data_IF_438937562839
#
_entry.id   IF_438937562839
#
_cell.length_a   1.000
_cell.length_b   1.000
_cell.length_c   1.000
_cell.angle_alpha   90.00
_cell.angle_beta   90.00
_cell.angle_gamma   90.00
#
_symmetry.space_group_name_H-M   'P 1'
#
loop_
_entity.id
_entity.type
_entity.pdbx_description
1 polymer ?
#
# COMPACT_ATOMS: atom_id res chain seq x y z
N UNK A 1 10.38 18.81 0.09
CA UNK A 1 11.93 18.30 -0.47
C UNK A 1 12.45 17.06 0.01
N UNK A 2 12.32 17.15 1.22
CA UNK A 2 13.04 15.57 1.73
C UNK A 2 12.16 14.54 1.62
N UNK A 3 10.37 14.64 2.08
CA UNK A 3 9.68 13.34 2.34
C UNK A 3 9.69 13.66 1.04
N UNK A 4 9.32 14.39 -0.35
CA UNK A 4 8.91 13.90 -1.45
C UNK A 4 10.67 13.13 -2.31
N UNK A 5 11.60 13.27 -1.94
CA UNK A 5 12.48 12.59 -2.15
C UNK A 5 12.65 11.43 -2.07
N UNK A 6 12.21 11.19 -0.79
CA UNK A 6 12.31 9.99 0.19
C UNK A 6 10.81 9.35 -0.47
N UNK A 7 9.54 9.39 -0.46
CA UNK A 7 8.98 8.60 -1.35
C UNK A 7 8.90 8.01 -3.08
N UNK A 8 9.77 9.27 -3.83
CA UNK A 8 10.30 9.20 -5.11
C UNK A 8 10.91 8.08 -5.40
N UNK A 9 12.42 8.19 -4.58
CA UNK A 9 13.11 7.09 -4.16
C UNK A 9 12.48 5.64 -3.71
N UNK A 10 11.98 5.58 -2.73
CA UNK A 10 11.07 4.73 -2.19
C UNK A 10 9.79 3.75 -3.16
N UNK A 11 9.35 4.67 -4.13
CA UNK A 11 8.44 4.08 -5.03
C UNK A 11 9.33 3.21 -6.33
N UNK A 12 10.40 3.98 -6.74
CA UNK A 12 11.14 3.47 -7.76
C UNK A 12 11.72 2.24 -7.28
N UNK A 13 11.85 2.08 -6.15
CA UNK A 13 12.58 0.87 -5.64
C UNK A 13 11.53 -0.24 -5.72
N UNK A 14 9.97 0.17 -4.75
CA UNK A 14 9.42 -0.80 -4.81
C UNK A 14 9.44 -1.26 -5.89
N UNK A 15 8.35 -0.71 -7.14
CA UNK A 15 7.87 -0.99 -8.43
C UNK A 15 8.90 -2.31 -8.91
N UNK A 16 10.40 -2.09 -9.03
CA UNK A 16 11.42 -2.72 -9.43
C UNK A 16 11.66 -3.95 -8.45
N UNK A 17 11.15 -4.25 -7.25
CA UNK A 17 11.33 -5.17 -5.70
C UNK A 17 10.53 -6.57 -6.71
N UNK A 18 11.65 -7.36 -7.02
CA UNK A 18 11.61 -8.95 -7.07
C UNK A 18 11.91 -9.72 -6.06
N UNK A 19 12.40 -9.43 -4.65
CA UNK A 19 12.77 -10.05 -3.94
C UNK A 19 12.02 -10.76 -2.44
N UNK A 20 11.09 -11.53 -3.16
CA UNK A 20 9.98 -11.88 -1.88
C UNK A 20 10.23 -12.85 -0.87
N UNK A 21 10.11 -12.77 0.20
CA UNK A 21 9.83 -14.44 0.84
C UNK A 21 8.76 -14.70 0.73
N UNK A 22 9.13 -16.09 0.31
CA UNK A 22 7.88 -17.27 0.35
C UNK A 22 7.23 -17.49 1.27
N UNK A 23 6.31 -17.23 0.87
CA UNK A 23 5.09 -17.44 1.76
C UNK A 23 5.05 -18.37 2.60
N UNK A 24 5.17 -19.95 1.96
CA UNK A 24 5.65 -20.99 2.83
C UNK A 24 7.18 -21.42 2.83
N UNK A 25 7.62 -21.25 4.20
CA UNK A 25 9.60 -22.07 4.74
C UNK A 25 9.38 -23.08 5.07
N UNK A 26 9.81 -24.21 4.61
CA UNK A 26 9.90 -25.63 5.20
C UNK A 26 11.12 -26.12 5.46
N UNK A 27 11.85 -25.69 4.65
CA UNK A 27 13.64 -25.56 4.46
C UNK A 27 14.16 -24.76 4.24
N UNK A 28 15.50 -24.36 4.30
CA UNK A 28 16.59 -23.04 4.19
C UNK A 28 17.43 -23.99 3.31
N UNK A 29 18.06 -23.38 2.15
CA UNK A 29 19.15 -23.51 1.36
C UNK A 29 20.89 -22.62 2.44
N UNK A 30 21.62 -23.23 2.35
CA UNK A 30 23.03 -22.91 3.51
C UNK A 30 22.87 -22.05 3.82
N UNK A 31 23.00 -20.96 2.93
CA UNK A 31 22.85 -19.31 2.85
C UNK A 31 21.93 -18.76 3.90
N UNK A 32 20.96 -19.09 3.76
CA UNK A 32 19.88 -18.54 4.62
C UNK A 32 19.61 -18.83 5.39
N UNK A 33 18.94 -17.53 5.84
CA UNK A 33 18.45 -17.23 7.46
C UNK A 33 16.89 -16.50 7.64
N UNK A 34 16.28 -17.77 8.76
CA UNK A 34 15.19 -17.18 8.66
C UNK A 34 15.00 -16.03 9.54
N UNK A 35 14.37 -15.02 9.56
CA UNK A 35 14.24 -13.93 10.52
C UNK A 35 12.75 -13.76 10.72
N UNK A 36 12.64 -13.85 12.12
CA UNK A 36 11.15 -14.36 13.11
C UNK A 36 11.18 -13.61 14.01
N UNK A 37 9.47 -13.06 14.36
CA UNK A 37 9.36 -12.22 15.68
C UNK A 37 8.92 -13.12 16.55
N UNK A 38 9.55 -13.00 17.92
CA UNK A 38 9.72 -13.20 18.76
C UNK A 38 8.71 -12.49 20.26
N UNK A 39 8.54 -12.74 21.27
CA UNK A 39 8.39 -11.98 22.35
C UNK A 39 10.26 -11.43 23.04
N UNK A 40 10.03 -10.58 24.28
CA UNK A 40 11.36 -9.98 25.15
C UNK A 40 11.80 -10.97 25.69
N UNK A 41 11.43 -12.55 25.75
CA UNK A 41 11.53 -13.88 26.67
C UNK A 41 11.96 -14.22 25.56
N UNK A 42 12.22 -14.25 24.32
CA UNK A 42 12.76 -15.46 22.94
C UNK A 42 11.65 -16.72 23.19
N UNK A 43 10.32 -16.77 23.32
CA UNK A 43 9.12 -17.47 23.57
C UNK A 43 9.07 -18.05 21.89
N UNK A 44 9.59 -19.40 21.55
CA UNK A 44 9.36 -20.11 20.78
C UNK A 44 8.62 -21.41 20.14
N UNK A 45 7.21 -21.35 21.04
CA UNK A 45 6.22 -22.22 20.62
C UNK A 45 5.24 -22.06 19.78
N UNK A 46 5.18 -21.37 19.30
CA UNK A 46 4.22 -21.39 18.08
C UNK A 46 4.49 -20.21 16.92
N UNK A 47 3.76 -20.74 15.50
CA UNK A 47 3.96 -19.63 14.88
C UNK A 47 5.62 -19.96 14.07
N UNK A 48 5.87 -18.91 13.52
CA UNK A 48 7.16 -18.65 13.42
C UNK A 48 8.73 -18.92 13.83
N UNK A 49 8.30 -18.41 14.95
CA UNK A 49 9.22 -18.53 16.70
C UNK A 49 9.05 -20.37 16.45
N UNK A 50 8.15 -20.98 16.62
CA UNK A 50 8.23 -22.52 16.62
C UNK A 50 8.57 -23.11 15.61
N UNK A 51 8.39 -22.89 14.29
CA UNK A 51 9.08 -22.94 13.64
C UNK A 51 10.26 -23.13 13.68
N UNK A 52 11.32 -21.83 13.67
CA UNK A 52 12.45 -21.59 14.03
C UNK A 52 13.29 -22.21 14.80
N UNK A 53 12.94 -22.46 16.13
CA UNK A 53 12.88 -23.62 16.95
C UNK A 53 13.18 -25.00 16.16
N UNK A 54 12.11 -25.48 15.77
CA UNK A 54 11.69 -27.06 15.40
C UNK A 54 13.08 -26.90 14.13
N UNK A 55 13.02 -26.53 13.50
CA UNK A 55 13.20 -26.64 11.96
C UNK A 55 14.81 -25.94 11.70
N UNK A 56 14.80 -24.80 12.41
CA UNK A 56 15.84 -23.84 12.02
C UNK A 56 17.53 -23.55 12.97
N UNK A 57 17.01 -24.60 14.27
CA UNK A 57 17.99 -24.16 15.30
C UNK A 57 17.59 -23.36 16.38
N UNK A 58 16.95 -22.40 15.99
CA UNK A 58 16.71 -21.22 16.71
C UNK A 58 16.64 -21.68 18.57
N UNK A 59 17.90 -20.82 19.44
CA UNK A 59 17.33 -21.45 20.70
C UNK A 59 16.57 -20.87 21.34
N UNK A 60 15.91 -21.19 22.27
CA UNK A 60 14.35 -20.72 23.21
C UNK A 60 15.16 -19.61 24.19
N UNK A 61 14.53 -18.83 24.42
CA UNK A 61 15.41 -17.62 25.29
C UNK A 61 16.24 -16.53 24.41
N UNK A 62 16.44 -16.62 23.31
CA UNK A 62 16.96 -15.50 22.00
C UNK A 62 15.94 -14.87 21.95
N UNK A 63 16.25 -14.20 22.23
CA UNK A 63 14.66 -12.57 21.95
C UNK A 63 15.03 -12.17 20.51
N UNK A 64 16.16 -11.33 20.82
CA UNK A 64 17.03 -10.44 19.61
C UNK A 64 18.18 -10.93 19.03
N UNK A 65 18.43 -10.87 17.56
CA UNK A 65 19.80 -11.15 17.49
C UNK A 65 19.52 -13.12 15.94
N UNK A 66 21.27 -13.14 15.65
CA UNK A 66 21.20 -14.34 15.10
C UNK A 66 21.05 -15.41 16.37
N UNK A 67 20.01 -16.37 15.78
CA UNK A 67 20.31 -18.15 16.88
C UNK A 67 20.11 -19.09 15.57
N UNK A 68 21.47 -20.36 15.33
CA UNK A 68 21.14 -21.25 14.72
C UNK A 68 21.11 -20.78 13.34
N UNK A 69 20.26 -21.15 12.37
CA UNK A 69 19.81 -20.71 11.00
C UNK A 69 19.15 -19.92 10.83
N UNK A 70 18.68 -18.77 12.14
CA UNK A 70 17.91 -17.99 12.34
C UNK A 70 18.42 -16.85 12.59
N UNK A 71 17.04 -15.41 13.01
CA UNK A 71 17.20 -14.06 13.16
C UNK A 71 15.83 -14.09 14.29
N UNK A 72 16.48 -13.55 15.39
CA UNK A 72 15.07 -13.09 16.53
C UNK A 72 14.96 -11.78 16.61
N UNK A 73 13.59 -11.57 16.70
CA UNK A 73 13.28 -10.06 16.39
C UNK A 73 11.75 -9.81 17.43
N UNK A 74 12.49 -9.25 18.29
CA UNK A 74 11.03 -8.94 19.52
C UNK A 74 9.91 -7.76 19.33
N UNK A 75 8.70 -8.70 18.82
CA UNK A 75 8.00 -8.24 18.35
C UNK A 75 6.56 -7.58 18.96
N UNK A 76 6.53 -8.78 20.22
CA UNK A 76 5.57 -8.80 21.20
C UNK A 76 5.80 -8.19 22.37
N UNK A 77 5.35 -7.25 23.40
CA UNK A 77 5.32 -6.80 24.21
C UNK A 77 6.60 -5.38 24.44
N UNK A 78 6.94 -5.16 23.15
CA UNK A 78 7.47 -3.80 22.13
C UNK A 78 7.16 -2.66 21.78
N UNK A 79 7.30 -1.48 22.45
CA UNK A 79 6.36 -0.20 21.31
C UNK A 79 7.26 -0.02 20.14
N UNK A 80 6.72 0.43 19.11
CA UNK A 80 7.08 0.98 17.53
C UNK A 80 8.65 1.00 17.42
N UNK A 81 8.55 2.48 18.43
CA UNK A 81 10.08 2.79 18.63
C UNK A 81 11.03 1.80 19.14
N UNK A 82 11.00 0.84 20.15
CA UNK A 82 11.58 -0.28 20.60
C UNK A 82 11.97 -1.13 19.49
N UNK A 83 10.83 -1.41 18.28
CA UNK A 83 11.18 -2.41 17.46
C UNK A 83 11.89 -1.90 16.34
N UNK A 84 11.52 -0.19 16.20
CA UNK A 84 12.78 0.21 15.15
C UNK A 84 14.05 0.06 15.13
N UNK A 85 14.55 -0.09 16.77
CA UNK A 85 15.89 -0.13 17.11
C UNK A 85 16.50 -1.67 16.86
N UNK A 86 15.68 -2.65 17.00
CA UNK A 86 15.26 -3.97 16.58
C UNK A 86 16.18 -4.40 15.13
N UNK A 87 14.93 -3.56 14.24
CA UNK A 87 14.97 -3.38 13.17
C UNK A 87 16.79 -2.83 12.67
N UNK A 88 16.89 -1.56 12.96
CA UNK A 88 18.24 -0.92 12.63
C UNK A 88 19.10 -2.09 13.02
N UNK A 89 19.46 -2.62 14.19
CA UNK A 89 20.51 -4.16 14.28
C UNK A 89 20.76 -4.84 13.30
N UNK A 90 19.42 -5.18 13.25
CA UNK A 90 18.68 -6.30 11.59
C UNK A 90 19.68 -5.96 10.76
N UNK A 91 19.07 -5.06 10.37
CA UNK A 91 20.03 -4.21 9.22
C UNK A 91 21.36 -3.79 8.57
N UNK A 92 21.69 -3.61 10.04
CA UNK A 92 23.01 -3.74 10.40
C UNK A 92 23.96 -4.50 9.78
N UNK A 93 23.37 -5.57 10.73
CA UNK A 93 23.39 -7.09 10.85
C UNK A 93 23.64 -7.37 9.52
N UNK A 94 22.17 -7.43 8.30
CA UNK A 94 22.65 -7.96 7.27
C UNK A 94 23.42 -7.05 5.92
N UNK A 95 23.72 -5.91 6.41
CA UNK A 95 24.97 -5.41 5.67
C UNK A 95 26.50 -5.47 5.65
N UNK A 96 25.97 -6.28 6.86
CA UNK A 96 27.64 -6.97 7.22
C UNK A 96 28.18 -8.48 6.98
N UNK A 97 26.71 -9.11 6.76
CA UNK A 97 27.01 -10.33 6.28
C UNK A 97 26.14 -10.30 4.94
N UNK A 98 26.90 -10.32 4.09
CA UNK A 98 26.34 -10.19 2.49
C UNK A 98 26.29 -11.83 2.05
N UNK A 99 27.28 -12.57 2.42
CA UNK A 99 26.90 -14.00 2.24
C UNK A 99 26.14 -14.44 2.46
N UNK A 100 25.03 -13.81 3.60
CA UNK A 100 23.30 -14.51 3.62
C UNK A 100 22.93 -14.25 3.09
N UNK A 101 21.50 -14.54 2.83
CA UNK A 101 20.81 -14.62 2.53
C UNK A 101 19.34 -14.64 3.60
N UNK A 102 18.93 -13.09 4.22
CA UNK A 102 17.68 -12.55 4.88
C UNK A 102 16.13 -13.69 4.70
N UNK A 103 15.58 -14.34 4.79
CA UNK A 103 14.31 -14.31 4.64
C UNK A 103 13.26 -13.75 5.66
N UNK A 104 12.65 -12.52 5.93
CA UNK A 104 11.96 -11.80 6.58
C UNK A 104 10.58 -12.42 6.19
N UNK A 105 10.05 -12.88 7.59
CA UNK A 105 8.43 -12.83 7.46
C UNK A 105 7.85 -11.79 8.17
N UNK A 106 6.57 -12.05 7.55
CA UNK A 106 5.61 -10.98 8.35
C UNK A 106 5.94 -10.68 9.98
N UNK A 107 6.72 -10.78 10.33
CA UNK A 107 6.96 -10.18 11.67
C UNK A 107 6.11 -8.89 12.48
N UNK A 108 5.67 -9.30 13.43
CA UNK A 108 4.82 -8.30 14.09
C UNK A 108 3.22 -8.17 13.46
N UNK A 109 3.18 -9.25 12.46
CA UNK A 109 1.76 -8.71 11.64
C UNK A 109 0.93 -10.05 12.24
N UNK A 110 1.14 -10.70 12.93
CA UNK A 110 0.55 -12.11 13.53
C UNK A 110 0.68 -12.32 14.67
N UNK A 111 0.65 -12.90 15.90
CA UNK A 111 -0.19 -12.76 17.15
C UNK A 111 0.56 -11.78 18.14
N UNK A 112 1.40 -10.64 17.40
CA UNK A 112 1.78 -9.63 18.12
C UNK A 112 0.46 -8.32 17.81
N UNK A 113 -0.34 -8.44 16.68
CA UNK A 113 -1.24 -7.94 16.06
C UNK A 113 -0.70 -6.49 15.61
N UNK A 114 0.08 -5.56 15.18
CA UNK A 114 0.93 -4.52 14.98
C UNK A 114 0.17 -3.96 13.36
N UNK A 115 -0.06 -5.03 12.30
CA UNK A 115 -0.01 -4.46 11.22
C UNK A 115 0.81 -4.20 10.43
N UNK A 116 0.91 -4.36 8.79
CA UNK A 116 2.17 -4.45 7.96
C UNK A 116 2.25 -2.41 8.21
N UNK A 117 0.96 -2.14 7.93
CA UNK A 117 1.07 -0.71 8.00
C UNK A 117 2.15 0.54 9.38
N UNK A 118 1.93 -0.45 10.21
CA UNK A 118 3.08 0.16 10.95
C UNK A 118 4.43 -0.61 11.21
N UNK A 119 4.76 -1.52 10.45
CA UNK A 119 5.90 -2.99 10.80
C UNK A 119 6.19 -2.16 9.48
N UNK A 120 6.16 -2.34 8.32
CA UNK A 120 6.23 -2.52 7.23
C UNK A 120 7.64 -1.00 7.07
N UNK A 121 7.29 0.20 7.02
CA UNK A 121 8.23 1.30 7.30
C UNK A 121 9.18 1.25 8.18
N UNK A 122 9.48 0.25 9.45
CA UNK A 122 10.70 0.10 10.02
C UNK A 122 11.91 -0.58 8.74
N UNK A 123 11.36 -1.69 7.62
CA UNK A 123 12.53 -2.16 7.33
C UNK A 123 12.72 -1.75 6.11
N UNK A 124 12.14 -0.34 5.54
CA UNK A 124 12.79 0.52 4.48
C UNK A 124 14.12 0.49 3.84
N UNK A 125 14.76 0.93 5.21
CA UNK A 125 16.50 0.37 4.86
C UNK A 125 16.84 -0.83 4.20
N UNK A 126 15.79 -1.22 4.74
CA UNK A 126 16.30 -2.97 4.00
C UNK A 126 15.73 -3.30 2.60
N UNK A 127 15.10 -2.54 2.06
CA UNK A 127 14.77 -2.88 0.79
C UNK A 127 15.97 -2.88 -0.47
N UNK A 128 16.96 -1.86 -0.18
CA UNK A 128 18.20 -1.45 -0.68
C UNK A 128 18.94 -2.99 -0.76
N UNK A 129 18.65 -3.98 0.21
CA UNK A 129 19.88 -4.50 0.37
C UNK A 129 19.45 -5.86 -0.62
N UNK A 130 20.59 -6.41 -1.13
CA UNK A 130 20.11 -6.94 -2.33
C UNK A 130 20.29 -8.78 -1.52
N UNK A 131 20.85 -8.65 -0.14
CA UNK A 131 20.72 -10.08 0.93
C UNK A 131 19.34 -9.83 1.70
N UNK A 132 18.45 -9.18 1.17
CA UNK A 132 16.98 -9.54 2.24
C UNK A 132 16.06 -9.42 1.26
N UNK A 133 14.71 -10.58 1.65
CA UNK A 133 14.03 -10.81 1.28
C UNK A 133 12.91 -10.10 2.17
N UNK A 134 12.22 -9.28 1.42
CA UNK A 134 10.86 -9.04 2.60
C UNK A 134 9.51 -9.60 2.33
N UNK A 135 8.42 -9.63 3.22
CA UNK A 135 7.69 -10.71 2.66
C UNK A 135 6.42 -9.61 1.78
N UNK A 136 5.53 -10.06 0.82
CA UNK A 136 4.72 -9.02 -0.18
C UNK A 136 3.81 -8.49 0.43
N UNK A 137 3.38 -8.85 2.03
CA UNK A 137 3.16 -7.89 2.85
C UNK A 137 3.25 -6.42 2.97
N UNK A 138 4.43 -6.47 2.95
CA UNK A 138 5.31 -5.51 3.54
C UNK A 138 5.70 -4.21 2.07
N UNK A 139 5.46 -5.02 1.00
CA UNK A 139 5.68 -4.39 -0.27
C UNK A 139 5.00 -3.95 -0.29
N UNK A 140 3.47 -4.38 -0.55
CA UNK A 140 1.57 -3.78 -0.66
C UNK A 140 1.72 -2.61 0.41
N UNK A 141 2.43 -2.67 1.54
CA UNK A 141 2.10 -1.70 2.50
C UNK A 141 3.22 -0.52 1.93
N UNK A 142 4.33 -0.41 1.20
CA UNK A 142 4.67 0.42 1.03
C UNK A 142 4.04 1.32 -0.48
N UNK A 143 4.03 0.39 -1.36
CA UNK A 143 2.64 0.66 -2.82
C UNK A 143 2.24 1.53 -1.98
N UNK A 144 0.92 0.84 -1.37
CA UNK A 144 -0.27 1.88 -0.43
C UNK A 144 0.31 2.89 -0.23
N UNK A 145 1.12 3.16 0.50
CA UNK A 145 1.85 4.31 1.10
C UNK A 145 2.64 5.54 -0.16
N UNK A 146 3.15 4.86 -1.09
CA UNK A 146 3.76 5.72 -1.89
C UNK A 146 2.07 6.22 -2.40
N UNK A 147 1.12 5.37 -2.92
CA UNK A 147 0.00 6.07 -3.82
C UNK A 147 -0.92 7.36 -3.14
N UNK A 148 -0.75 6.99 -1.80
CA UNK A 148 -1.63 8.07 -1.02
C UNK A 148 -0.87 9.19 -0.71
N UNK A 149 0.72 9.30 -0.42
CA UNK A 149 1.45 10.34 -0.41
C UNK A 149 1.50 10.72 -1.78
N UNK A 150 1.31 10.23 -3.05
CA UNK A 150 1.91 11.07 -4.48
C UNK A 150 -0.21 11.32 -4.44
N UNK A 151 -0.92 10.85 -3.98
CA UNK A 151 -2.66 11.39 -4.13
C UNK A 151 -2.69 12.76 -3.38
N UNK A 152 -2.15 12.98 -1.90
CA UNK A 152 -1.67 13.93 -1.43
C UNK A 152 -1.76 15.36 -2.22
N UNK A 153 -0.10 14.47 -2.75
CA UNK A 153 0.62 15.72 -3.57
C UNK A 153 0.15 16.26 -4.66
N UNK A 154 -1.26 15.52 -5.39
CA UNK A 154 -1.50 15.74 -6.94
C UNK A 154 -2.91 16.46 -5.72
N UNK A 155 -3.22 16.31 -4.19
CA UNK A 155 -4.35 17.27 -3.96
C UNK A 155 -3.88 18.98 -3.77
N UNK A 156 -2.44 18.77 -3.42
CA UNK A 156 -1.85 19.62 -2.42
C UNK A 156 -0.91 20.91 -3.54
N UNK A 157 -1.00 20.36 -4.87
CA UNK A 157 -0.71 21.22 -5.85
C UNK A 157 -1.67 21.14 -7.21
N UNK A 158 -2.38 20.71 -6.89
CA UNK A 158 -3.53 21.05 -8.34
C UNK A 158 -4.46 22.21 -7.49
N UNK A 159 -4.27 23.49 -8.24
CA UNK A 159 -5.44 24.24 -8.09
C UNK A 159 -6.38 23.63 -8.66
N UNK A 160 -7.85 24.04 -7.51
CA UNK A 160 -9.13 23.24 -8.21
C UNK A 160 -9.55 24.11 -9.11
N UNK A 161 -9.18 25.49 -9.61
CA UNK A 161 -9.45 26.18 -10.54
C UNK A 161 -8.80 26.08 -11.95
N UNK A 162 -8.23 25.47 -11.87
CA UNK A 162 -7.57 24.60 -13.32
C UNK A 162 -8.42 23.31 -13.83
N UNK A 163 -8.93 22.86 -12.65
CA UNK A 163 -9.63 21.53 -13.12
C UNK A 163 -11.15 21.84 -13.39
N UNK A 164 -11.50 23.19 -12.85
CA UNK A 164 -12.39 23.55 -13.14
C UNK A 164 -12.82 24.26 -14.35
N UNK A 165 -11.95 24.92 -14.86
CA UNK A 165 -11.60 25.32 -16.51
C UNK A 165 -12.12 23.60 -17.90
N UNK A 166 -11.98 22.88 -17.23
CA UNK A 166 -12.49 21.42 -18.31
C UNK A 166 -13.67 21.05 -17.77
N UNK A 167 -14.88 21.64 -17.18
CA UNK A 167 -16.02 21.22 -17.00
C UNK A 167 -17.12 22.87 -17.08
N UNK A 168 -18.21 22.41 -17.43
CA UNK A 168 -19.16 23.43 -17.54
C UNK A 168 -19.69 23.88 -16.02
N UNK A 169 -20.03 25.44 -15.96
CA UNK A 169 -20.15 25.61 -14.65
C UNK A 169 -21.67 24.76 -13.79
N UNK A 170 -21.97 24.38 -14.64
CA UNK A 170 -23.27 23.43 -14.31
C UNK A 170 -23.19 22.40 -13.60
N UNK A 171 -22.03 21.76 -13.72
CA UNK A 171 -21.04 20.68 -12.70
C UNK A 171 -20.10 21.48 -11.64
N UNK A 172 -20.02 22.51 -11.59
CA UNK A 172 -18.24 23.10 -10.77
C UNK A 172 -18.78 22.57 -9.03
N UNK A 173 -19.81 23.09 -8.62
CA UNK A 173 -20.09 22.36 -7.15
C UNK A 173 -20.30 20.60 -6.74
N UNK A 174 -20.17 20.08 -8.42
CA UNK A 174 -19.92 18.72 -8.00
C UNK A 174 -18.66 18.26 -8.14
N UNK A 175 -17.83 18.60 -9.00
CA UNK A 175 -16.35 18.59 -9.12
C UNK A 175 -15.79 19.49 -7.93
N UNK A 176 -16.17 20.40 -7.12
CA UNK A 176 -15.86 20.54 -5.78
C UNK A 176 -15.77 19.71 -4.49
N UNK A 177 -16.84 19.25 -5.07
CA UNK A 177 -17.45 17.91 -3.91
C UNK A 177 -16.95 16.55 -4.09
N UNK A 178 -16.56 16.41 -5.05
CA UNK A 178 -15.70 15.29 -5.36
C UNK A 178 -14.24 15.24 -4.80
N UNK A 179 -13.83 16.55 -5.43
CA UNK A 179 -11.98 16.99 -4.65
C UNK A 179 -12.29 16.80 -3.42
N UNK A 180 -13.08 17.68 -2.63
CA UNK A 180 -12.89 17.55 -1.53
C UNK A 180 -13.32 16.52 -0.67
N UNK A 181 -13.56 15.47 -1.21
CA UNK A 181 -14.45 14.20 -0.25
C UNK A 181 -13.36 13.18 -1.11
N UNK A 182 -12.39 13.50 -1.95
CA UNK A 182 -11.47 12.25 -2.28
C UNK A 182 -12.10 11.41 -3.29
N UNK A 183 -13.37 11.72 -4.01
CA UNK A 183 -14.30 10.66 -5.11
C UNK A 183 -13.44 10.64 -6.30
N UNK A 184 -12.96 9.63 -6.53
CA UNK A 184 -12.21 9.78 -8.00
C UNK A 184 -12.92 10.14 -9.44
N UNK A 185 -12.50 10.78 -9.67
CA UNK A 185 -12.73 11.30 -11.49
C UNK A 185 -11.84 11.74 -12.17
N UNK A 186 -12.40 12.31 -13.29
CA UNK A 186 -11.15 12.60 -14.66
C UNK A 186 -11.15 13.67 -14.28
N UNK A 187 -9.85 14.68 -13.71
CA UNK A 187 -9.64 15.88 -13.89
C UNK A 187 -9.53 16.46 -15.28
N UNK A 188 -9.43 15.79 -16.46
CA UNK A 188 -9.11 16.26 -17.75
C UNK A 188 -10.82 16.55 -18.03
N UNK A 189 -11.88 16.28 -17.65
CA UNK A 189 -13.24 16.08 -18.18
C UNK A 189 -13.41 14.96 -18.93
N UNK A 190 -14.72 14.63 -19.40
CA UNK A 190 -15.20 13.42 -20.07
C UNK A 190 -15.05 11.95 -19.36
N UNK A 191 -16.60 11.50 -19.99
CA UNK A 191 -16.18 10.33 -19.45
C UNK A 191 -17.16 9.19 -20.24
N UNK A 192 -16.64 8.08 -20.85
CA UNK A 192 -16.52 7.47 -21.65
C UNK A 192 -16.86 6.02 -21.19
N UNK A 193 -18.48 5.48 -22.19
CA UNK A 193 -18.91 4.17 -22.42
C UNK A 193 -18.17 3.40 -23.19
N UNK A 194 -17.56 2.25 -22.66
CA UNK A 194 -16.78 1.58 -23.01
C UNK A 194 -17.97 0.01 -24.09
N UNK A 195 -17.79 -0.12 -24.99
CA UNK A 195 -17.80 -1.27 -25.42
C UNK A 195 -17.17 -2.24 -26.01
N UNK A 196 -16.50 -2.98 -25.15
CA UNK A 196 -14.94 -3.21 -25.42
C UNK A 196 -13.89 -2.70 -26.13
N UNK A 197 -13.47 -2.36 -27.32
CA UNK A 197 -12.61 -1.08 -27.38
C UNK A 197 -12.87 0.11 -27.63
N UNK A 198 -14.18 0.04 -28.23
CA UNK A 198 -14.76 1.22 -28.64
C UNK A 198 -15.71 1.64 -27.61
N UNK A 199 -15.86 3.08 -28.33
CA UNK A 199 -16.11 4.33 -26.90
C UNK A 199 -17.75 4.29 -27.90
N UNK A 200 -18.95 4.11 -26.65
CA UNK A 200 -20.50 3.58 -27.24
C UNK A 200 -21.25 5.05 -27.05
N UNK A 201 -20.57 5.96 -25.98
CA UNK A 201 -21.41 7.15 -25.59
C UNK A 201 -20.46 8.05 -25.12
N UNK A 202 -20.26 9.24 -24.64
CA UNK A 202 -19.65 10.34 -23.77
C UNK A 202 -20.43 11.37 -23.15
N UNK A 203 -19.91 11.47 -21.75
CA UNK A 203 -20.64 12.18 -20.60
C UNK A 203 -19.34 13.45 -20.35
N UNK A 204 -19.95 14.40 -19.93
CA UNK A 204 -19.25 15.71 -19.45
C UNK A 204 -18.11 15.09 -18.32
N UNK A 205 -18.96 14.35 -16.93
CA UNK A 205 -18.24 14.12 -15.88
C UNK A 205 -18.95 12.16 -15.67
N UNK A 206 -18.13 11.26 -14.81
CA UNK A 206 -18.55 10.31 -14.22
C UNK A 206 -18.14 10.05 -13.31
N UNK A 207 -19.19 9.42 -12.23
CA UNK A 207 -18.73 8.91 -11.12
C UNK A 207 -18.85 7.25 -11.10
N UNK A 208 -17.78 6.60 -11.42
CA UNK A 208 -17.74 4.93 -11.81
C UNK A 208 -18.28 4.29 -10.46
N UNK A 209 -18.14 4.63 -9.30
CA UNK A 209 -18.37 3.80 -7.83
C UNK A 209 -19.85 4.04 -7.50
N UNK A 210 -20.55 4.88 -8.34
CA UNK A 210 -21.96 5.36 -7.85
C UNK A 210 -22.65 4.94 -8.77
N UNK A 211 -22.03 4.67 -10.29
CA UNK A 211 -22.71 4.47 -11.42
C UNK A 211 -23.74 5.68 -11.71
N UNK A 212 -23.06 6.91 -11.88
CA UNK A 212 -23.81 8.35 -11.76
C UNK A 212 -23.24 8.83 -12.96
N UNK A 213 -23.50 9.58 -13.95
CA UNK A 213 -22.97 10.66 -14.60
C UNK A 213 -23.78 12.27 -14.96
N UNK A 214 -23.32 13.01 -15.66
CA UNK A 214 -22.98 14.30 -15.69
C UNK A 214 -23.36 14.80 -17.10
N UNK A 215 -24.27 14.67 -17.60
CA UNK A 215 -24.64 15.58 -18.81
C UNK A 215 -25.86 16.20 -19.48
N UNK A 216 -26.10 17.13 -20.21
CA UNK A 216 -27.07 17.19 -20.54
C UNK A 216 -28.60 16.43 -20.61
N UNK A 217 -29.42 16.90 -20.50
CA UNK A 217 -30.84 15.69 -20.61
C UNK A 217 -31.53 15.16 -21.82
N UNK A 218 -30.95 16.14 -22.94
CA UNK A 218 -31.31 16.35 -24.11
C UNK A 218 -30.28 15.54 -25.07
N UNK A 219 -28.84 15.54 -24.47
CA UNK A 219 -27.73 14.69 -24.82
C UNK A 219 -28.43 13.25 -25.61
N UNK A 220 -28.26 13.17 -27.26
CA UNK A 220 -28.22 11.52 -27.21
C UNK A 220 -27.67 10.09 -27.00
N UNK A 221 -26.74 10.56 -26.09
CA UNK A 221 -26.08 9.51 -25.57
C UNK A 221 -26.72 8.95 -24.23
N UNK A 222 -27.80 9.87 -23.64
CA UNK A 222 -28.33 9.55 -22.03
C UNK A 222 -28.93 8.04 -22.43
N UNK A 223 -29.43 7.64 -23.23
CA UNK A 223 -30.29 6.44 -22.97
C UNK A 223 -29.19 4.93 -23.22
N UNK A 224 -28.28 5.76 -23.56
CA UNK A 224 -27.31 4.31 -23.58
C UNK A 224 -26.25 4.33 -22.20
N UNK A 225 -26.13 5.34 -21.32
CA UNK A 225 -25.98 5.17 -19.86
C UNK A 225 -26.47 4.81 -19.26
N UNK A 226 -28.22 4.87 -19.52
CA UNK A 226 -29.19 4.48 -18.80
C UNK A 226 -29.60 2.79 -19.04
N UNK A 227 -29.06 2.58 -20.18
CA UNK A 227 -28.94 1.15 -20.34
C UNK A 227 -27.88 0.38 -20.49
N UNK A 228 -27.21 0.84 -19.80
CA UNK A 228 -25.60 0.30 -18.86
C UNK A 228 -25.56 0.64 -17.84
N UNK A 229 -26.89 0.72 -16.92
CA UNK A 229 -27.36 1.04 -15.51
C UNK A 229 -26.48 1.60 -14.77
N UNK A 230 -26.32 3.19 -15.54
CA UNK A 230 -26.08 4.56 -15.36
C UNK A 230 -27.32 5.38 -15.04
N UNK A 231 -27.04 6.39 -13.25
CA UNK A 231 -27.74 7.27 -13.52
C UNK A 231 -27.54 8.78 -13.72
N UNK A 232 -28.16 8.95 -14.88
CA UNK A 232 -27.87 10.52 -14.90
C UNK A 232 -28.64 11.59 -14.20
N UNK A 233 -27.80 12.68 -13.87
CA UNK A 233 -28.06 13.86 -12.79
C UNK A 233 -27.76 15.36 -13.68
N UNK A 234 -28.20 15.69 -12.65
CA UNK A 234 -28.07 17.11 -12.86
C UNK A 234 -27.00 17.46 -11.56
N UNK A 235 -25.96 18.48 -11.65
CA UNK A 235 -25.30 18.83 -10.48
C UNK A 235 -26.27 19.33 -9.33
N UNK A 236 -27.37 19.91 -9.31
CA UNK A 236 -28.15 20.38 -8.64
C UNK A 236 -28.47 19.16 -7.85
N UNK A 237 -29.32 18.23 -8.38
CA UNK A 237 -29.67 16.95 -7.94
C UNK A 237 -29.19 16.09 -7.25
N UNK A 238 -27.50 15.96 -7.68
CA UNK A 238 -26.61 15.22 -6.84
C UNK A 238 -26.23 16.02 -5.59
N UNK A 239 -25.88 17.36 -5.71
CA UNK A 239 -25.34 18.01 -4.26
C UNK A 239 -26.81 18.28 -3.10
N UNK A 240 -27.89 17.80 -3.81
CA UNK A 240 -28.98 17.90 -2.76
C UNK A 240 -28.91 16.64 -1.83
N UNK A 241 -28.79 15.55 -2.81
CA UNK A 241 -28.44 14.12 -2.30
C UNK A 241 -27.48 13.26 -1.47
N UNK A 242 -26.22 14.43 -2.00
CA UNK A 242 -24.84 14.56 -0.56
C UNK A 242 -24.94 15.21 0.16
N UNK A 243 -25.41 16.09 0.63
CA UNK A 243 -25.45 17.41 1.21
C UNK A 243 -26.35 17.00 2.64
N UNK A 244 -26.93 15.96 2.66
CA UNK A 244 -27.78 15.50 3.93
C UNK A 244 -27.05 15.19 5.10
#
# INVERSE_FOLDING_TARGET
MMEELYYKLLNDVVNGYNRYTPERISSLRQSQVFVFGTDLQGSQKLGAAGLAAKSFGAKVGVSNGPTGRAYALPTRGVSISQLQQYVADFELYARNHTELQFLVTAVGCGHAGLGAEKVAPLFVGCVALCNVFLPKLFIMAYKRDCHLWQKKQYKDNTDISQILENFSNEIHEVVKYLYEHNIPFNHEGGYALMEGTKVCAEAELGIESEKIVFMPFSDPDKQRFIASGYKVMTGKDFIISHRS
#
